data_IF_770192594163
#
_entry.id   IF_770192594163
#
_cell.length_a   1.000
_cell.length_b   1.000
_cell.length_c   1.000
_cell.angle_alpha   90.00
_cell.angle_beta   90.00
_cell.angle_gamma   90.00
#
_symmetry.space_group_name_H-M   'P 1'
#
loop_
_entity.id
_entity.type
_entity.pdbx_description
1 polymer ?
#
# COMPACT_ATOMS: atom_id res chain seq x y z
N UNK A 1 -5.07 -13.18 -17.03
CA UNK A 1 -3.63 -13.65 -16.53
C UNK A 1 -3.34 -13.85 -14.86
N UNK A 2 -4.19 -12.91 -13.74
CA UNK A 2 -3.84 -13.41 -12.58
C UNK A 2 -4.93 -14.65 -12.56
N UNK A 3 -6.06 -14.67 -12.46
CA UNK A 3 -6.45 -16.27 -12.61
C UNK A 3 -6.29 -17.25 -13.17
N UNK A 4 -4.96 -17.03 -14.42
CA UNK A 4 -4.53 -18.06 -15.29
C UNK A 4 -3.42 -18.28 -14.61
N UNK A 5 -2.79 -17.55 -13.85
CA UNK A 5 -1.56 -18.31 -13.25
C UNK A 5 -0.59 -17.70 -13.16
N UNK A 6 -0.48 -16.32 -14.36
CA UNK A 6 0.58 -15.62 -15.09
C UNK A 6 1.14 -14.86 -14.69
N UNK A 7 0.44 -14.14 -13.57
CA UNK A 7 1.06 -13.11 -12.75
C UNK A 7 1.24 -13.68 -11.43
N UNK A 8 2.67 -13.90 -10.88
CA UNK A 8 3.04 -13.93 -9.51
C UNK A 8 2.88 -12.79 -8.26
N UNK A 9 3.24 -11.37 -9.31
CA UNK A 9 2.83 -10.23 -7.79
C UNK A 9 2.70 -9.32 -8.69
N UNK A 10 2.14 -8.01 -8.38
CA UNK A 10 1.96 -6.45 -8.61
C UNK A 10 2.54 -5.58 -7.64
N UNK A 11 3.43 -5.09 -8.39
CA UNK A 11 4.00 -4.13 -7.42
C UNK A 11 3.47 -2.38 -8.46
N UNK A 12 2.72 -1.34 -7.61
CA UNK A 12 2.21 -0.22 -7.74
C UNK A 12 2.27 0.65 -7.81
N UNK A 13 2.79 1.88 -8.19
CA UNK A 13 3.00 3.23 -7.50
C UNK A 13 1.40 4.08 -7.90
N UNK A 14 0.55 3.21 -7.81
CA UNK A 14 -0.50 4.20 -7.70
C UNK A 14 -1.32 4.28 -6.42
N UNK A 15 -1.87 5.05 -5.95
CA UNK A 15 -2.60 4.81 -4.12
C UNK A 15 -4.16 5.09 -4.47
N UNK A 16 -4.48 4.57 -5.54
CA UNK A 16 -6.05 4.82 -5.70
C UNK A 16 -7.01 3.05 -5.28
N UNK A 17 -6.27 2.04 -4.67
CA UNK A 17 -6.60 1.09 -4.31
C UNK A 17 -7.35 0.21 -5.52
N UNK A 18 -7.50 0.75 -6.50
CA UNK A 18 -8.00 0.06 -7.51
C UNK A 18 -7.67 -1.28 -7.99
N UNK A 19 -6.42 -1.92 -7.58
CA UNK A 19 -5.90 -3.23 -7.47
C UNK A 19 -6.37 -4.26 -6.70
N UNK A 20 -6.61 -3.24 -5.38
CA UNK A 20 -7.51 -4.11 -4.04
C UNK A 20 -8.80 -4.23 -4.29
N UNK A 21 -9.40 -3.38 -4.69
CA UNK A 21 -11.19 -3.09 -5.18
C UNK A 21 -11.33 -3.82 -6.03
N UNK A 22 -10.40 -4.03 -7.64
CA UNK A 22 -10.46 -5.51 -8.50
C UNK A 22 -10.72 -6.62 -7.89
N UNK A 23 -10.85 -7.06 -6.26
CA UNK A 23 -10.80 -8.10 -5.88
C UNK A 23 -9.01 -8.81 -6.03
N UNK A 24 -8.41 -8.28 -6.29
CA UNK A 24 -6.85 -8.78 -5.91
C UNK A 24 -6.77 -9.14 -4.56
N UNK A 25 -5.93 -10.78 -4.29
CA UNK A 25 -5.66 -10.77 -3.05
C UNK A 25 -4.17 -9.73 -2.77
N UNK A 26 -4.56 -9.01 -1.56
CA UNK A 26 -3.35 -8.04 -1.01
C UNK A 26 -2.26 -8.95 -1.11
N UNK A 27 -2.06 -9.90 -0.27
CA UNK A 27 -0.82 -10.20 -0.32
C UNK A 27 -0.03 -10.43 -1.94
N UNK A 28 -0.55 -10.37 -3.03
CA UNK A 28 0.05 -10.30 -3.95
C UNK A 28 0.48 -8.94 -5.14
N UNK A 29 -0.16 -7.88 -3.81
CA UNK A 29 0.05 -6.52 -4.00
C UNK A 29 1.13 -6.34 -3.33
N UNK A 30 2.62 -5.36 -4.01
CA UNK A 30 2.77 -4.37 -3.11
C UNK A 30 2.56 -2.77 -3.57
N UNK A 31 1.54 -2.05 -3.05
CA UNK A 31 1.71 -0.46 -3.20
C UNK A 31 2.70 0.37 -2.44
N UNK A 32 3.74 0.54 -3.61
CA UNK A 32 5.08 0.78 -2.60
C UNK A 32 4.87 2.56 -2.96
N UNK A 33 4.08 3.53 -2.82
CA UNK A 33 3.73 4.69 -2.61
C UNK A 33 2.40 4.35 -1.27
N UNK A 34 2.06 3.81 -0.71
CA UNK A 34 0.65 3.80 0.30
C UNK A 34 -0.66 3.40 -1.09
N UNK A 35 -1.54 3.48 0.26
CA UNK A 35 -3.08 3.54 -0.37
C UNK A 35 -3.90 4.52 0.21
N UNK A 36 -4.64 5.31 -0.39
CA UNK A 36 -5.55 6.11 0.14
C UNK A 36 -7.05 5.69 0.47
N UNK A 37 -6.84 4.45 0.62
CA UNK A 37 -7.94 3.82 1.46
C UNK A 37 -7.28 2.77 2.57
N UNK A 38 -6.40 3.20 2.73
CA UNK A 38 -5.95 2.37 4.23
C UNK A 38 -5.24 3.09 5.41
N UNK A 39 -5.52 2.61 6.58
CA UNK A 39 -5.28 3.25 7.82
C UNK A 39 -4.51 1.87 8.07
N UNK A 40 -3.64 2.73 9.05
CA UNK A 40 -2.82 1.70 9.89
C UNK A 40 -2.68 2.17 11.43
N UNK A 41 -2.74 1.57 12.33
CA UNK A 41 -2.69 2.02 13.64
C UNK A 41 -0.97 1.11 14.31
N UNK A 42 -0.30 2.43 14.88
CA UNK A 42 1.06 2.52 14.47
C UNK A 42 1.53 1.54 16.16
N UNK A 43 0.21 2.04 16.88
CA UNK A 43 0.51 0.69 18.27
C UNK A 43 0.26 -0.51 18.35
N UNK A 44 -0.63 -1.18 17.76
CA UNK A 44 -1.43 -2.42 17.71
C UNK A 44 -0.93 -3.01 16.23
N UNK A 45 -0.39 -2.27 15.18
CA UNK A 45 0.05 -2.55 13.81
C UNK A 45 -0.93 -3.53 12.96
N UNK A 46 -2.48 -2.68 13.76
CA UNK A 46 -3.46 -3.22 12.79
C UNK A 46 -3.97 -2.37 11.24
N UNK A 47 -3.96 -3.32 10.37
CA UNK A 47 -4.56 -2.42 8.86
C UNK A 47 -6.08 -2.36 9.25
N UNK A 48 -6.58 -0.95 8.48
CA UNK A 48 -7.93 -1.11 8.35
C UNK A 48 -7.79 -0.13 6.75
N UNK A 49 -9.12 -1.35 5.92
CA UNK A 49 -9.14 -1.28 4.44
C UNK A 49 -10.59 -0.56 4.90
N UNK A 50 -10.80 1.14 4.15
CA UNK A 50 -12.22 1.57 4.10
C UNK A 50 -12.35 1.75 2.42
N UNK A 51 -13.90 1.91 2.81
CA UNK A 51 -14.10 2.39 1.20
C UNK A 51 -14.18 3.63 1.01
N UNK A 52 -13.69 4.65 1.64
CA UNK A 52 -13.29 5.93 1.08
C UNK A 52 -12.00 6.31 1.51
N UNK A 53 -11.66 7.58 1.05
CA UNK A 53 -10.24 8.02 0.55
C UNK A 53 -10.33 8.80 2.55
N UNK A 54 -9.55 8.17 2.97
CA UNK A 54 -9.07 8.59 4.00
C UNK A 54 -7.72 9.41 4.22
N UNK A 55 -7.64 10.44 3.10
CA UNK A 55 -6.27 11.46 2.78
C UNK A 55 -6.68 12.61 2.95
N UNK A 56 -8.27 12.68 2.69
CA UNK A 56 -9.07 14.46 3.06
C UNK A 56 -8.79 14.94 4.20
N UNK A 57 -8.74 13.69 4.89
CA UNK A 57 -8.66 14.52 6.81
C UNK A 57 -7.88 14.03 7.16
N UNK A 58 -6.03 14.25 6.31
CA UNK A 58 -5.59 13.40 7.02
C UNK A 58 -4.48 14.15 6.96
N UNK A 59 -3.60 14.95 8.24
CA UNK A 59 -2.45 15.42 8.26
C UNK A 59 -1.44 15.26 7.73
N UNK A 60 -0.87 16.35 6.34
CA UNK A 60 0.31 15.81 5.87
C UNK A 60 1.46 15.40 6.87
N UNK A 61 1.57 15.88 7.39
CA UNK A 61 3.06 15.72 8.40
C UNK A 61 2.90 14.71 9.13
N UNK A 62 1.67 14.66 10.07
CA UNK A 62 1.93 13.69 10.89
C UNK A 62 1.17 12.13 10.26
N UNK A 63 0.61 12.37 9.35
CA UNK A 63 -0.78 11.42 8.43
C UNK A 63 -1.46 10.96 9.70
N UNK A 64 -1.83 11.89 10.80
CA UNK A 64 -3.27 11.36 11.67
C UNK A 64 -4.12 11.73 10.65
N UNK A 65 -4.78 10.58 11.10
CA UNK A 65 -6.46 10.57 10.42
C UNK A 65 -7.45 10.97 11.71
N UNK A 66 -8.49 11.67 11.26
CA UNK A 66 -9.54 11.90 12.74
C UNK A 66 -10.22 10.45 13.47
N UNK A 67 -9.58 9.51 13.05
CA UNK A 67 -10.57 8.08 13.36
C UNK A 67 -9.03 7.41 14.28
N UNK A 68 -9.85 6.43 15.08
CA UNK A 68 -9.25 5.69 16.70
C UNK A 68 -9.50 4.62 16.20
N UNK A 69 -8.23 3.78 16.28
CA UNK A 69 -8.07 2.27 16.33
C UNK A 69 -9.33 1.59 17.26
N UNK A 70 -9.89 0.53 16.51
CA UNK A 70 -11.07 -0.09 17.30
C UNK A 70 -10.64 -1.03 17.94
N UNK A 71 -9.47 -1.39 18.32
CA UNK A 71 -8.42 -2.46 19.13
C UNK A 71 -8.19 -1.96 20.34
N UNK A 72 -7.33 -0.48 20.28
CA UNK A 72 -6.28 0.27 21.51
C UNK A 72 -6.90 1.29 21.28
N UNK A 73 -7.71 2.45 20.75
CA UNK A 73 -8.37 3.43 20.91
C UNK A 73 -7.42 4.59 20.49
N UNK A 74 -6.06 4.36 20.11
CA UNK A 74 -5.07 5.25 19.16
C UNK A 74 -5.40 5.77 18.25
N UNK A 75 -4.92 6.55 17.94
CA UNK A 75 -4.78 7.70 16.65
C UNK A 75 -4.50 6.52 15.19
N UNK A 76 -5.43 6.80 14.51
CA UNK A 76 -4.55 5.95 13.18
C UNK A 76 -4.18 6.75 11.78
N UNK A 77 -3.03 6.34 11.35
CA UNK A 77 -3.02 7.14 9.99
C UNK A 77 -2.81 6.50 8.87
N UNK A 78 -2.83 7.43 7.83
CA UNK A 78 -2.96 7.25 6.97
C UNK A 78 -1.57 6.51 5.85
N UNK A 79 -1.47 5.73 5.28
CA UNK A 79 -0.25 4.95 4.39
C UNK A 79 0.58 5.59 3.39
N UNK A 80 0.03 7.00 3.04
CA UNK A 80 0.49 7.47 2.01
C UNK A 80 2.29 8.13 2.36
N UNK A 81 2.96 7.80 1.21
CA UNK A 81 4.54 8.10 0.78
C UNK A 81 4.52 9.69 0.30
N UNK A 82 4.76 10.27 0.93
CA UNK A 82 5.00 11.70 0.37
C UNK A 82 6.14 12.08 -0.49
N UNK A 83 6.42 12.86 -1.53
CA UNK A 83 7.88 12.83 -1.86
C UNK A 83 8.62 13.40 -0.93
N UNK A 84 9.93 12.79 -1.35
CA UNK A 84 11.24 13.06 0.06
C UNK A 84 10.46 12.37 1.64
N UNK A 85 9.49 11.89 1.79
CA UNK A 85 8.95 11.35 3.09
C UNK A 85 9.90 9.88 2.82
N UNK A 86 10.83 9.61 3.93
CA UNK A 86 11.38 8.01 4.38
C UNK A 86 10.52 7.13 5.15
N UNK A 87 9.57 6.96 4.90
CA UNK A 87 8.49 5.70 5.58
C UNK A 87 8.48 4.37 5.20
N UNK A 88 8.51 3.21 5.99
CA UNK A 88 8.43 2.27 5.66
C UNK A 88 7.48 1.62 6.99
N UNK A 89 6.36 0.91 5.95
CA UNK A 89 5.10 0.27 6.84
C UNK A 89 5.15 -1.73 6.17
N UNK A 90 5.16 -2.25 7.00
CA UNK A 90 4.83 -3.97 6.42
C UNK A 90 4.01 -3.94 5.19
N UNK A 91 2.82 -3.26 5.40
CA UNK A 91 1.16 -3.35 4.30
C UNK A 91 1.52 -1.91 4.31
N UNK A 92 1.05 -1.14 2.82
CA UNK A 92 0.86 -1.81 1.77
C UNK A 92 1.66 -1.89 1.19
N UNK A 93 3.13 -1.68 1.46
CA UNK A 93 4.70 -1.27 0.59
C UNK A 93 4.32 -3.02 0.08
N UNK A 94 4.42 -4.13 1.52
CA UNK A 94 4.71 -5.49 1.12
C UNK A 94 6.24 -5.89 0.55
N UNK A 95 7.50 -4.84 0.92
CA UNK A 95 8.32 -5.30 0.33
C UNK A 95 9.31 -6.63 0.66
N UNK A 96 9.10 -6.75 2.00
CA UNK A 96 9.34 -8.75 1.84
C UNK A 96 9.10 -9.42 0.73
N UNK A 97 7.69 -9.37 0.04
CA UNK A 97 7.25 -10.07 -0.83
C UNK A 97 7.87 -10.07 -2.17
N UNK A 98 8.11 -8.38 -2.18
CA UNK A 98 9.36 -8.38 -3.73
C UNK A 98 10.26 -8.72 -3.30
N UNK A 99 11.02 -8.72 -2.20
CA UNK A 99 12.40 -9.36 -2.28
C UNK A 99 12.96 -10.69 -2.44
N UNK A 100 11.27 -11.38 -1.77
CA UNK A 100 11.26 -12.96 -2.00
C UNK A 100 11.35 -13.57 -3.54
N UNK A 101 9.95 -12.67 -4.50
CA UNK A 101 9.67 -12.99 -5.43
C UNK A 101 11.02 -12.63 -6.41
N UNK A 102 11.57 -12.02 -6.44
CA UNK A 102 12.60 -10.94 -7.70
C UNK A 102 13.67 -12.39 -7.19
N UNK A 103 13.62 -13.08 -6.82
CA UNK A 103 14.45 -14.38 -6.78
C UNK A 103 14.38 -15.68 -7.88
N UNK A 104 13.13 -15.25 -8.14
CA UNK A 104 12.45 -16.68 -8.85
C UNK A 104 11.16 -15.86 -9.96
N UNK A 105 12.05 -14.91 -10.49
CA UNK A 105 11.07 -14.12 -11.67
C UNK A 105 11.85 -13.99 -12.92
N UNK A 106 11.17 -14.41 -14.00
CA UNK A 106 11.91 -14.70 -15.28
C UNK A 106 10.91 -13.47 -16.36
N UNK A 107 10.27 -12.82 -15.98
CA UNK A 107 9.69 -11.85 -16.58
C UNK A 107 9.04 -10.56 -16.07
N UNK A 108 9.25 -9.06 -15.92
CA UNK A 108 8.93 -8.29 -15.39
C UNK A 108 8.23 -6.82 -16.48
N UNK A 109 7.26 -6.89 -16.41
CA UNK A 109 6.51 -6.37 -17.19
C UNK A 109 6.09 -5.08 -16.70
N UNK A 110 6.00 -3.63 -17.59
CA UNK A 110 6.52 -2.00 -16.81
C UNK A 110 5.15 -1.80 -17.32
N UNK A 111 4.30 -1.00 -16.92
CA UNK A 111 2.82 -0.68 -17.59
C UNK A 111 2.65 0.76 -16.58
N UNK A 112 2.47 1.91 -17.68
CA UNK A 112 2.11 2.97 -17.10
C UNK A 112 2.64 3.89 -16.43
N UNK A 113 4.13 3.63 -15.88
CA UNK A 113 4.81 4.53 -15.76
C UNK A 113 6.16 5.09 -16.25
N UNK A 114 6.82 6.21 -15.90
CA UNK A 114 7.85 6.60 -16.58
C UNK A 114 8.95 6.29 -15.74
N UNK A 115 8.83 5.54 -14.41
CA UNK A 115 10.14 5.06 -13.65
C UNK A 115 11.35 6.16 -12.94
N UNK A 116 11.03 7.23 -12.76
CA UNK A 116 11.33 8.85 -12.98
C UNK A 116 11.45 8.40 -10.92
N UNK A 117 10.52 8.41 -10.36
CA UNK A 117 10.29 8.57 -8.76
C UNK A 117 10.56 7.03 -8.17
N UNK A 118 11.31 7.45 -6.95
CA UNK A 118 11.61 6.41 -6.53
C UNK A 118 11.04 6.28 -4.72
N UNK A 119 11.04 5.17 -4.57
CA UNK A 119 10.29 4.93 -2.95
C UNK A 119 11.12 4.83 -2.15
#
# INVERSE_FOLDING_TARGET
MLRDGYISHIVSQNCDALHLRSGIPQNLISEIHGNSFIEWCKTCHKQFIRDFDVTHDSDRETHVTKRKCEQCENPLVDTIIYCNESRWLPFPQNWIKVEEIKKNIDLIIVLGTSCKVLA
#
